data_IF_676856899986
#
_entry.id   IF_676856899986
#
_cell.length_a   1.000
_cell.length_b   1.000
_cell.length_c   1.000
_cell.angle_alpha   90.00
_cell.angle_beta   90.00
_cell.angle_gamma   90.00
#
_symmetry.space_group_name_H-M   'P 1'
#
loop_
_entity.id
_entity.type
_entity.pdbx_description
1 polymer ?
2 polymer ?
3 non-polymer ?
4 non-polymer ?
5 non-polymer ?
6 non-polymer ?
7 water ?
#
# COMPACT_ATOMS: atom_id res chain seq x y z
N UNK A 1 -30.86 -5.53 3.82
CA UNK A 1 -29.74 -5.45 2.83
C UNK A 1 -28.58 -6.33 3.31
N UNK A 2 -27.68 -6.69 2.39
CA UNK A 2 -26.56 -7.56 2.72
C UNK A 2 -25.26 -6.93 2.17
N UNK A 3 -24.23 -7.01 3.00
CA UNK A 3 -22.98 -6.33 2.72
C UNK A 3 -22.23 -6.86 1.49
N UNK A 4 -22.64 -8.04 1.00
CA UNK A 4 -21.94 -8.66 -0.13
C UNK A 4 -22.39 -8.11 -1.48
N UNK A 5 -23.61 -7.58 -1.57
CA UNK A 5 -24.07 -6.88 -2.78
C UNK A 5 -24.08 -5.37 -2.61
N UNK A 6 -23.45 -4.66 -3.54
CA UNK A 6 -23.51 -3.19 -3.59
C UNK A 6 -22.99 -2.54 -2.28
N UNK A 7 -22.24 -3.33 -1.50
CA UNK A 7 -21.67 -2.91 -0.23
C UNK A 7 -22.71 -2.59 0.85
N UNK A 8 -23.89 -3.18 0.70
CA UNK A 8 -24.99 -2.92 1.62
C UNK A 8 -25.48 -1.50 1.56
N UNK A 9 -25.14 -0.81 0.47
CA UNK A 9 -25.39 0.63 0.30
C UNK A 9 -24.40 1.54 1.01
N UNK A 10 -23.50 0.95 1.79
CA UNK A 10 -22.53 1.69 2.60
C UNK A 10 -21.47 2.37 1.75
N UNK A 11 -21.06 3.56 2.17
CA UNK A 11 -19.94 4.25 1.53
C UNK A 11 -18.62 3.55 1.88
N UNK A 12 -18.51 3.04 3.11
CA UNK A 12 -17.29 2.42 3.59
C UNK A 12 -17.59 1.01 4.12
N UNK A 13 -17.57 0.80 5.42
CA UNK A 13 -17.64 -0.56 5.95
C UNK A 13 -19.06 -0.98 6.28
N UNK A 14 -19.28 -2.28 6.24
CA UNK A 14 -20.61 -2.89 6.35
C UNK A 14 -20.59 -4.11 7.24
N UNK A 15 -21.49 -4.16 8.22
CA UNK A 15 -21.73 -5.34 9.06
C UNK A 15 -23.14 -5.88 8.92
N UNK A 16 -23.25 -7.17 8.57
CA UNK A 16 -24.55 -7.88 8.62
C UNK A 16 -24.92 -8.19 10.07
N UNK A 17 -26.22 -8.26 10.31
CA UNK A 17 -26.75 -8.54 11.64
C UNK A 17 -27.91 -9.52 11.55
N UNK A 18 -28.15 -10.21 12.67
CA UNK A 18 -29.14 -11.29 12.70
C UNK A 18 -30.52 -10.68 12.43
N UNK A 19 -31.05 -11.01 11.25
CA UNK A 19 -32.29 -10.40 10.75
C UNK A 19 -32.02 -9.74 9.40
N UNK A 20 -32.96 -8.91 8.96
CA UNK A 20 -32.71 -8.03 7.81
C UNK A 20 -32.01 -6.77 8.30
N UNK A 21 -31.05 -6.91 9.22
CA UNK A 21 -30.34 -5.77 9.79
C UNK A 21 -28.94 -5.64 9.24
N UNK A 22 -28.53 -4.39 9.01
CA UNK A 22 -27.25 -4.06 8.43
C UNK A 22 -26.78 -2.79 9.11
N UNK A 23 -25.51 -2.74 9.46
CA UNK A 23 -24.90 -1.51 9.96
C UNK A 23 -23.72 -1.09 9.12
N UNK A 24 -23.79 0.14 8.63
CA UNK A 24 -22.66 0.74 7.98
C UNK A 24 -21.80 1.35 9.04
N UNK A 25 -20.51 1.45 8.73
CA UNK A 25 -19.55 2.11 9.61
C UNK A 25 -18.54 2.90 8.79
N UNK A 26 -17.82 3.78 9.47
CA UNK A 26 -16.79 4.61 8.84
C UNK A 26 -15.45 4.45 9.55
N UNK A 27 -14.38 4.60 8.78
CA UNK A 27 -13.03 4.59 9.28
C UNK A 27 -12.82 5.70 10.29
N UNK A 28 -11.85 5.50 11.17
CA UNK A 28 -11.38 6.55 12.07
C UNK A 28 -11.13 7.83 11.26
N UNK A 29 -11.46 9.00 11.84
CA UNK A 29 -11.41 10.30 11.14
C UNK A 29 -12.62 10.63 10.26
N UNK A 30 -13.66 9.79 10.38
CA UNK A 30 -14.92 10.00 9.68
C UNK A 30 -16.07 9.71 10.62
N UNK A 31 -17.23 10.29 10.33
CA UNK A 31 -18.46 9.93 11.03
C UNK A 31 -19.57 9.58 10.05
N UNK A 32 -20.45 8.71 10.50
CA UNK A 32 -21.55 8.22 9.70
C UNK A 32 -22.67 9.25 9.76
N UNK A 33 -23.23 9.61 8.61
CA UNK A 33 -24.33 10.57 8.59
C UNK A 33 -25.67 9.88 8.91
N UNK A 34 -26.70 10.70 9.10
CA UNK A 34 -28.05 10.22 9.49
C UNK A 34 -28.71 9.32 8.44
N UNK A 35 -28.27 9.42 7.18
CA UNK A 35 -28.74 8.50 6.14
C UNK A 35 -28.33 7.07 6.46
N UNK A 36 -27.36 6.92 7.38
CA UNK A 36 -26.90 5.62 7.81
C UNK A 36 -25.98 4.89 6.84
N UNK A 37 -25.54 5.59 5.79
CA UNK A 37 -24.60 5.00 4.84
C UNK A 37 -23.35 5.85 4.52
N UNK A 38 -23.48 7.18 4.62
CA UNK A 38 -22.43 8.07 4.15
C UNK A 38 -21.46 8.37 5.27
N UNK A 39 -20.21 8.68 4.91
CA UNK A 39 -19.18 8.98 5.86
C UNK A 39 -18.68 10.36 5.56
N UNK A 40 -18.48 11.18 6.60
CA UNK A 40 -17.96 12.53 6.42
C UNK A 40 -16.72 12.74 7.30
N UNK A 41 -15.64 13.33 6.74
CA UNK A 41 -14.45 13.65 7.52
C UNK A 41 -14.71 14.45 8.82
N UNK A 42 -14.06 14.02 9.89
CA UNK A 42 -14.15 14.68 11.16
C UNK A 42 -12.84 15.37 11.48
N UNK A 43 -11.81 15.16 10.65
CA UNK A 43 -10.47 15.71 10.89
C UNK A 43 -10.01 16.38 9.63
N UNK A 44 -8.96 17.19 9.76
CA UNK A 44 -8.40 17.88 8.63
C UNK A 44 -7.85 16.96 7.58
N UNK A 45 -7.17 15.90 8.00
CA UNK A 45 -6.44 15.03 7.05
C UNK A 45 -6.87 13.58 7.18
N UNK A 46 -8.12 13.28 6.77
CA UNK A 46 -8.60 11.89 6.85
C UNK A 46 -7.85 10.99 5.86
N UNK A 47 -7.75 9.70 6.19
CA UNK A 47 -7.10 8.76 5.28
C UNK A 47 -7.80 8.69 3.93
N UNK A 48 -6.99 8.41 2.90
CA UNK A 48 -7.51 8.07 1.61
C UNK A 48 -8.08 9.23 0.83
N UNK A 49 -7.88 10.45 1.33
CA UNK A 49 -8.31 11.66 0.63
C UNK A 49 -7.12 12.53 0.32
N UNK A 50 -7.19 13.21 -0.81
CA UNK A 50 -6.08 13.99 -1.35
C UNK A 50 -6.35 15.49 -1.24
N UNK A 51 -5.78 16.14 -0.22
CA UNK A 51 -6.08 17.53 0.04
C UNK A 51 -5.97 18.49 -1.16
N UNK A 52 -4.97 18.38 -2.02
CA UNK A 52 -4.90 19.38 -3.09
C UNK A 52 -6.12 19.27 -4.01
N UNK A 53 -6.62 18.05 -4.18
CA UNK A 53 -7.80 17.82 -5.00
C UNK A 53 -9.10 18.16 -4.25
N UNK A 54 -9.18 17.79 -2.98
CA UNK A 54 -10.33 18.14 -2.15
C UNK A 54 -10.50 19.66 -2.04
N UNK A 55 -9.40 20.40 -2.09
CA UNK A 55 -9.46 21.85 -2.20
C UNK A 55 -9.80 22.22 -3.64
N UNK A 56 -9.11 21.60 -4.60
CA UNK A 56 -9.47 21.54 -6.04
C UNK A 56 -8.29 21.81 -6.95
N UNK B 1 8.51 2.48 -12.17
CA UNK B 1 7.25 2.43 -12.92
C UNK B 1 7.52 2.60 -14.42
N UNK B 2 7.05 1.63 -15.22
CA UNK B 2 7.15 1.66 -16.67
C UNK B 2 5.83 2.08 -17.34
N UNK B 3 5.90 3.02 -18.27
CA UNK B 3 4.74 3.44 -19.03
C UNK B 3 3.65 4.17 -18.26
N UNK B 4 4.04 4.88 -17.20
CA UNK B 4 3.10 5.68 -16.39
C UNK B 4 3.33 7.17 -16.60
N UNK B 5 3.10 7.98 -15.58
CA UNK B 5 3.27 9.44 -15.66
C UNK B 5 3.76 9.94 -14.30
N UNK B 6 4.27 11.16 -14.27
CA UNK B 6 4.60 11.78 -13.00
C UNK B 6 3.31 11.94 -12.14
N UNK B 7 3.37 11.50 -10.88
CA UNK B 7 2.31 11.78 -9.96
C UNK B 7 2.43 13.23 -9.59
N UNK B 8 1.44 14.04 -9.96
CA UNK B 8 1.59 15.43 -9.58
C UNK B 8 1.86 15.58 -8.07
N UNK B 9 2.77 16.48 -7.72
CA UNK B 9 3.19 16.67 -6.32
C UNK B 9 2.00 16.88 -5.38
N UNK B 10 1.89 16.04 -4.37
CA UNK B 10 0.79 16.11 -3.41
C UNK B 10 -0.35 15.13 -3.68
N UNK B 11 -0.38 14.56 -4.89
CA UNK B 11 -1.43 13.62 -5.27
C UNK B 11 -1.17 12.17 -4.98
N UNK B 12 0.02 11.84 -4.45
CA UNK B 12 0.33 10.48 -3.98
C UNK B 12 0.84 10.59 -2.55
N UNK B 13 0.03 11.22 -1.67
CA UNK B 13 0.62 11.72 -0.43
C UNK B 13 0.93 10.65 0.61
N UNK B 14 0.45 9.43 0.38
CA UNK B 14 0.75 8.29 1.24
C UNK B 14 2.02 7.53 0.82
N UNK B 15 2.61 7.90 -0.31
CA UNK B 15 3.80 7.20 -0.79
C UNK B 15 4.98 7.45 0.14
N UNK B 16 5.66 6.37 0.48
CA UNK B 16 6.88 6.43 1.29
C UNK B 16 8.10 6.04 0.43
N UNK B 17 9.23 6.69 0.68
CA UNK B 17 10.54 6.28 0.17
C UNK B 17 11.34 5.71 1.33
N UNK B 18 11.83 4.49 1.16
CA UNK B 18 12.68 3.87 2.17
C UNK B 18 14.11 3.99 1.66
N UNK B 19 15.01 4.33 2.58
CA UNK B 19 16.43 4.58 2.27
C UNK B 19 17.26 3.76 3.23
N UNK B 20 18.42 3.33 2.76
CA UNK B 20 19.38 2.62 3.61
C UNK B 20 20.75 3.27 3.36
N UNK B 21 21.27 3.92 4.39
CA UNK B 21 22.44 4.81 4.29
C UNK B 21 22.31 5.91 3.18
N UNK B 22 21.12 6.47 3.06
CA UNK B 22 20.84 7.47 2.02
C UNK B 22 20.54 6.97 0.63
N UNK B 23 20.68 5.67 0.41
CA UNK B 23 20.49 5.05 -0.90
C UNK B 23 19.06 4.58 -0.96
N UNK B 24 18.45 4.72 -2.13
CA UNK B 24 17.13 4.20 -2.40
C UNK B 24 17.03 2.68 -2.14
N UNK B 25 16.11 2.27 -1.27
CA UNK B 25 15.83 0.84 -1.06
C UNK B 25 14.52 0.38 -1.71
N UNK B 26 13.42 1.03 -1.38
CA UNK B 26 12.10 0.53 -1.70
C UNK B 26 11.11 1.62 -1.42
N UNK B 27 9.86 1.35 -1.83
CA UNK B 27 8.74 2.16 -1.47
C UNK B 27 7.96 1.60 -0.29
N UNK B 28 6.95 2.37 0.11
CA UNK B 28 6.02 1.98 1.14
C UNK B 28 4.76 2.83 1.11
N UNK B 29 3.87 2.49 2.04
CA UNK B 29 2.58 3.17 2.17
C UNK B 29 2.34 3.53 3.62
N UNK B 30 2.11 4.81 3.84
CA UNK B 30 1.70 5.32 5.14
C UNK B 30 0.22 4.98 5.40
N UNK B 31 -0.08 4.35 6.53
CA UNK B 31 -1.48 4.01 6.84
C UNK B 31 -2.01 4.71 8.10
N UNK B 32 -1.08 5.25 8.87
CA UNK B 32 -1.41 6.21 9.91
C UNK B 32 -0.12 6.96 10.20
N UNK B 33 -0.08 7.75 11.25
CA UNK B 33 1.07 8.64 11.46
C UNK B 33 2.38 7.99 11.88
N UNK B 34 2.35 6.74 12.39
CA UNK B 34 3.56 6.05 12.82
C UNK B 34 3.81 4.74 12.05
N UNK B 35 2.86 4.32 11.22
CA UNK B 35 2.93 3.03 10.52
C UNK B 35 2.94 3.07 9.00
N UNK B 36 3.85 2.26 8.44
CA UNK B 36 4.12 2.19 7.02
C UNK B 36 4.03 0.73 6.63
N UNK B 37 3.33 0.43 5.54
CA UNK B 37 3.34 -0.92 5.02
C UNK B 37 4.33 -0.93 3.83
N UNK B 38 5.12 -2.01 3.75
CA UNK B 38 6.06 -2.24 2.67
C UNK B 38 6.12 -3.75 2.33
N UNK B 39 7.20 -4.15 1.66
CA UNK B 39 7.38 -5.56 1.21
C UNK B 39 8.48 -6.18 2.04
N UNK B 40 8.23 -7.38 2.55
CA UNK B 40 9.22 -8.12 3.33
C UNK B 40 10.53 -8.30 2.60
N UNK B 41 10.49 -8.54 1.27
CA UNK B 41 11.76 -8.81 0.54
C UNK B 41 12.70 -7.60 0.48
N UNK B 42 12.18 -6.41 0.77
CA UNK B 42 13.00 -5.21 0.81
C UNK B 42 14.09 -5.30 1.84
N UNK B 43 13.94 -6.20 2.80
CA UNK B 43 14.82 -6.25 3.96
C UNK B 43 15.66 -7.51 4.01
N UNK B 44 15.63 -8.31 2.94
CA UNK B 44 16.37 -9.55 2.87
C UNK B 44 17.89 -9.39 3.10
N UNK B 45 18.45 -8.23 2.75
CA UNK B 45 19.89 -8.05 2.76
C UNK B 45 20.30 -6.89 3.63
N UNK B 46 19.50 -6.54 4.62
CA UNK B 46 19.86 -5.41 5.47
C UNK B 46 20.97 -5.83 6.41
N UNK B 47 22.03 -5.02 6.48
CA UNK B 47 23.17 -5.33 7.31
C UNK B 47 23.08 -4.51 8.59
N UNK B 48 23.02 -3.18 8.46
CA UNK B 48 22.78 -2.31 9.64
C UNK B 48 21.31 -1.80 9.71
N UNK B 49 20.52 -2.50 10.52
CA UNK B 49 19.09 -2.25 10.67
C UNK B 49 18.80 -0.86 11.24
N UNK B 50 19.81 -0.24 11.85
CA UNK B 50 19.69 1.06 12.51
C UNK B 50 19.79 2.24 11.55
N UNK B 51 20.14 2.00 10.31
CA UNK B 51 20.25 3.11 9.33
C UNK B 51 19.12 3.15 8.28
N UNK B 52 17.93 2.66 8.65
CA UNK B 52 16.76 2.66 7.77
C UNK B 52 15.98 3.93 7.99
N UNK B 53 15.67 4.64 6.89
CA UNK B 53 14.94 5.93 6.94
C UNK B 53 13.68 5.83 6.06
N UNK B 54 12.57 6.37 6.56
CA UNK B 54 11.35 6.53 5.74
C UNK B 54 11.16 8.00 5.49
N UNK B 55 10.95 8.39 4.24
CA UNK B 55 10.69 9.78 3.92
C UNK B 55 9.29 9.91 3.35
N UNK B 56 8.50 10.80 3.99
CA UNK B 56 7.14 11.18 3.56
C UNK B 56 7.20 12.55 2.89
N UNK B 57 6.22 12.84 2.04
CA UNK B 57 6.14 14.13 1.35
C UNK B 57 7.19 14.34 0.26
N UNK B 58 7.73 13.24 -0.21
CA UNK B 58 8.80 13.22 -1.20
C UNK B 58 8.12 13.19 -2.56
N UNK B 59 8.80 13.82 -3.51
CA UNK B 59 8.33 13.96 -4.85
C UNK B 59 9.50 13.93 -5.84
N UNK B 60 10.28 14.99 -5.82
CA UNK B 60 11.44 15.12 -6.72
C UNK B 60 12.73 14.91 -5.91
N UNK B 61 13.39 13.78 -6.18
CA UNK B 61 14.57 13.40 -5.42
C UNK B 61 15.79 14.30 -5.63
N UNK B 62 15.79 15.12 -6.68
CA UNK B 62 16.92 16.01 -6.96
C UNK B 62 16.93 17.26 -6.07
N UNK B 63 15.82 17.51 -5.38
CA UNK B 63 15.72 18.72 -4.59
C UNK B 63 15.07 18.53 -3.23
N UNK B 64 15.19 19.56 -2.43
CA UNK B 64 14.54 19.67 -1.16
C UNK B 64 13.60 20.86 -1.27
N UNK B 65 12.33 20.64 -1.01
CA UNK B 65 11.35 21.74 -1.03
C UNK B 65 10.72 22.03 0.35
N UNK B 66 11.11 21.26 1.36
CA UNK B 66 10.63 21.53 2.71
C UNK B 66 9.36 20.79 3.07
N UNK B 67 8.74 20.08 2.14
CA UNK B 67 7.55 19.27 2.48
C UNK B 67 7.91 17.85 2.93
N UNK B 68 9.19 17.47 2.75
CA UNK B 68 9.64 16.11 3.07
C UNK B 68 9.72 15.96 4.58
N UNK B 69 9.46 14.76 5.08
CA UNK B 69 9.62 14.46 6.49
C UNK B 69 10.29 13.09 6.56
N UNK B 70 11.43 13.02 7.25
CA UNK B 70 12.17 11.77 7.40
C UNK B 70 12.11 11.25 8.82
N UNK B 71 12.06 9.93 8.96
CA UNK B 71 11.97 9.31 10.26
C UNK B 71 12.81 8.07 10.26
N UNK B 72 13.36 7.74 11.41
CA UNK B 72 14.01 6.47 11.58
C UNK B 72 12.95 5.41 11.66
N UNK B 73 13.27 4.25 11.13
CA UNK B 73 12.41 3.11 11.21
C UNK B 73 12.79 2.35 12.46
N UNK B 74 11.89 2.29 13.43
CA UNK B 74 12.18 1.71 14.74
C UNK B 74 11.97 0.19 14.78
N UNK B 75 11.04 -0.30 13.96
CA UNK B 75 10.71 -1.71 13.90
C UNK B 75 10.34 -2.11 12.47
N UNK B 76 10.81 -3.30 12.06
CA UNK B 76 10.34 -3.95 10.84
C UNK B 76 9.72 -5.25 11.25
N UNK B 77 8.43 -5.39 10.96
CA UNK B 77 7.67 -6.57 11.39
C UNK B 77 7.30 -7.39 10.16
N UNK B 78 7.64 -8.66 10.20
CA UNK B 78 7.53 -9.55 9.04
C UNK B 78 6.81 -10.82 9.46
N UNK B 79 5.85 -11.32 8.65
CA UNK B 79 5.14 -12.51 9.12
C UNK B 79 6.06 -13.73 9.18
N UNK B 80 5.80 -14.60 10.14
CA UNK B 80 6.56 -15.81 10.35
C UNK B 80 6.63 -16.70 9.12
N UNK B 81 5.63 -16.62 8.26
CA UNK B 81 5.53 -17.44 7.06
C UNK B 81 6.38 -16.98 5.87
N UNK B 82 7.02 -15.83 5.99
CA UNK B 82 7.82 -15.26 4.92
C UNK B 82 9.22 -15.88 4.94
N UNK B 83 9.65 -16.39 3.80
CA UNK B 83 10.97 -17.01 3.70
C UNK B 83 11.80 -16.11 2.80
N UNK B 84 12.88 -15.52 3.34
CA UNK B 84 13.73 -14.68 2.48
C UNK B 84 14.12 -15.33 1.14
N UNK B 85 14.17 -14.52 0.09
CA UNK B 85 14.54 -15.01 -1.22
C UNK B 85 13.39 -15.64 -1.96
N UNK B 86 12.23 -15.75 -1.32
CA UNK B 86 11.03 -16.28 -1.95
C UNK B 86 9.98 -15.14 -2.02
N UNK B 87 8.80 -15.45 -2.55
CA UNK B 87 7.86 -14.41 -2.98
C UNK B 87 6.60 -14.34 -2.11
N UNK B 88 6.26 -15.42 -1.42
CA UNK B 88 5.01 -15.50 -0.69
C UNK B 88 5.07 -14.74 0.66
N UNK B 89 3.92 -14.19 1.06
CA UNK B 89 3.80 -13.42 2.30
C UNK B 89 4.72 -12.16 2.27
N UNK B 90 4.71 -11.44 1.15
CA UNK B 90 5.68 -10.38 0.92
C UNK B 90 5.10 -9.07 1.48
N UNK B 91 5.17 -8.95 2.80
CA UNK B 91 4.61 -7.82 3.51
C UNK B 91 5.49 -7.58 4.74
N UNK B 92 5.62 -6.30 5.06
CA UNK B 92 6.36 -5.83 6.24
C UNK B 92 5.58 -4.68 6.79
N UNK B 93 5.54 -4.59 8.11
CA UNK B 93 4.97 -3.42 8.79
C UNK B 93 6.08 -2.70 9.54
N UNK B 94 6.18 -1.40 9.30
CA UNK B 94 7.26 -0.61 9.85
C UNK B 94 6.69 0.40 10.84
N UNK B 95 7.32 0.47 12.01
CA UNK B 95 7.00 1.50 13.00
C UNK B 95 8.08 2.60 12.90
N UNK B 96 7.64 3.85 12.81
CA UNK B 96 8.53 4.99 12.74
C UNK B 96 8.86 5.40 14.17
N UNK B 97 10.08 5.88 14.36
CA UNK B 97 10.55 6.25 15.69
C UNK B 97 9.73 7.39 16.27
N UNK B 98 9.22 8.25 15.38
CA UNK B 98 8.43 9.41 15.75
C UNK B 98 7.34 9.57 14.69
N UNK B 99 6.10 9.96 15.10
CA UNK B 99 5.08 10.23 14.09
C UNK B 99 5.46 11.28 13.05
N UNK B 100 5.00 11.07 11.82
CA UNK B 100 4.97 12.14 10.86
C UNK B 100 3.81 13.08 11.18
N UNK B 101 3.95 14.33 10.73
CA UNK B 101 2.90 15.32 10.88
C UNK B 101 2.11 15.32 9.58
N UNK B 102 0.82 15.09 9.66
CA UNK B 102 -0.05 15.14 8.52
C UNK B 102 -0.15 16.57 7.97
N UNK B 103 -0.11 16.67 6.64
CA UNK B 103 -0.08 17.94 5.91
C UNK B 103 -0.71 17.66 4.58
N UNK B 104 -0.85 18.69 3.74
CA UNK B 104 -1.34 18.51 2.39
C UNK B 104 -0.51 17.51 1.60
N UNK B 105 0.76 17.32 1.99
CA UNK B 105 1.68 16.47 1.24
C UNK B 105 1.98 15.15 1.94
N UNK B 106 1.37 14.96 3.10
CA UNK B 106 1.61 13.75 3.89
C UNK B 106 0.30 13.35 4.56
N UNK B 107 -0.29 12.28 4.01
CA UNK B 107 -1.59 11.78 4.36
C UNK B 107 -1.59 10.25 4.26
N UNK B 108 -2.14 9.53 5.26
CA UNK B 108 -2.15 8.09 5.16
C UNK B 108 -3.18 7.56 4.16
N UNK B 109 -2.91 6.38 3.61
CA UNK B 109 -3.92 5.66 2.87
C UNK B 109 -4.74 4.85 3.88
N UNK B 110 -6.04 4.67 3.63
CA UNK B 110 -6.87 3.84 4.52
C UNK B 110 -6.59 2.35 4.37
N UNK B 111 -6.26 1.68 5.47
CA UNK B 111 -6.23 0.23 5.50
C UNK B 111 -7.70 -0.22 5.70
N UNK B 112 -8.29 -0.88 4.69
CA UNK B 112 -9.70 -1.20 4.78
C UNK B 112 -9.94 -2.37 5.70
N UNK B 113 -11.18 -2.53 6.13
CA UNK B 113 -11.63 -3.79 6.70
C UNK B 113 -11.48 -4.92 5.69
N UNK B 114 -11.23 -6.11 6.20
CA UNK B 114 -11.03 -7.30 5.34
C UNK B 114 -12.25 -7.58 4.47
N UNK B 115 -13.42 -7.69 5.11
CA UNK B 115 -14.69 -7.94 4.37
C UNK B 115 -14.94 -6.98 3.22
N UNK B 116 -14.91 -5.68 3.53
CA UNK B 116 -14.98 -4.62 2.53
C UNK B 116 -13.91 -4.75 1.43
N UNK B 117 -12.72 -5.16 1.81
CA UNK B 117 -11.66 -5.33 0.83
C UNK B 117 -11.94 -6.53 -0.07
N UNK B 118 -12.41 -7.61 0.52
CA UNK B 118 -12.68 -8.82 -0.25
C UNK B 118 -13.93 -8.71 -1.10
N UNK B 119 -14.97 -8.10 -0.56
CA UNK B 119 -16.29 -8.12 -1.17
C UNK B 119 -16.55 -6.96 -2.13
N UNK B 120 -15.83 -5.87 -1.97
CA UNK B 120 -16.08 -4.68 -2.76
C UNK B 120 -14.83 -4.21 -3.52
N UNK B 121 -13.73 -3.96 -2.78
CA UNK B 121 -12.50 -3.41 -3.39
C UNK B 121 -11.83 -4.36 -4.39
N UNK B 122 -11.94 -5.67 -4.16
CA UNK B 122 -11.31 -6.67 -5.00
C UNK B 122 -11.87 -6.72 -6.41
N UNK B 123 -13.06 -6.13 -6.60
CA UNK B 123 -13.78 -6.07 -7.86
C UNK B 123 -13.70 -4.71 -8.53
N UNK B 124 -13.16 -3.69 -7.86
CA UNK B 124 -12.80 -2.46 -8.54
C UNK B 124 -11.67 -2.81 -9.52
N UNK B 125 -11.86 -2.54 -10.80
CA UNK B 125 -10.96 -3.07 -11.82
C UNK B 125 -9.57 -2.43 -11.80
N UNK B 126 -9.54 -1.09 -11.82
CA UNK B 126 -8.31 -0.31 -11.85
C UNK B 126 -7.94 0.25 -10.49
N UNK B 127 -6.62 0.36 -10.32
CA UNK B 127 -5.96 0.76 -9.11
C UNK B 127 -4.61 1.37 -9.53
N UNK B 128 -4.05 2.19 -8.65
CA UNK B 128 -2.89 2.99 -8.97
C UNK B 128 -1.72 2.39 -8.23
N UNK B 129 -0.59 2.29 -8.95
CA UNK B 129 0.65 1.78 -8.40
C UNK B 129 1.71 2.83 -8.62
N UNK B 130 2.56 3.01 -7.62
CA UNK B 130 3.46 4.13 -7.67
C UNK B 130 4.84 3.86 -7.07
N UNK B 131 5.79 4.70 -7.47
CA UNK B 131 7.17 4.58 -6.99
C UNK B 131 8.20 5.35 -7.80
N UNK B 132 9.42 5.35 -7.26
CA UNK B 132 10.60 5.94 -7.89
C UNK B 132 11.49 4.87 -8.52
N UNK B 133 10.88 3.76 -8.92
CA UNK B 133 11.62 2.67 -9.52
C UNK B 133 12.04 2.95 -10.96
N UNK B 134 12.54 1.88 -11.58
CA UNK B 134 13.04 1.93 -12.96
C UNK B 134 11.91 2.31 -13.93
N UNK B 135 12.23 3.25 -14.82
CA UNK B 135 11.28 3.72 -15.82
C UNK B 135 11.22 2.80 -17.01
N UNK B 136 12.23 1.93 -17.13
CA UNK B 136 12.37 0.93 -18.20
C UNK B 136 13.02 -0.28 -17.57
N UNK B 137 12.72 -1.46 -18.10
CA UNK B 137 13.52 -2.65 -17.83
C UNK B 137 14.98 -2.36 -18.17
N UNK B 138 15.89 -2.70 -17.25
CA UNK B 138 17.32 -2.37 -17.39
C UNK B 138 17.59 -0.88 -17.55
N UNK B 139 16.68 -0.06 -17.03
CA UNK B 139 16.78 1.40 -17.16
C UNK B 139 17.12 2.07 -15.85
N UNK B 140 17.38 3.38 -15.94
CA UNK B 140 17.55 4.26 -14.79
C UNK B 140 16.21 4.46 -14.05
N UNK B 141 16.30 4.66 -12.74
CA UNK B 141 15.17 4.93 -11.89
C UNK B 141 14.73 6.38 -11.95
N UNK B 142 13.48 6.61 -11.55
CA UNK B 142 12.83 7.89 -11.66
C UNK B 142 13.32 8.86 -10.60
N UNK B 143 13.52 10.11 -11.02
CA UNK B 143 13.78 11.21 -10.10
C UNK B 143 12.49 11.85 -9.56
N UNK B 144 11.42 11.71 -10.32
CA UNK B 144 10.12 12.19 -9.91
C UNK B 144 9.21 11.00 -9.69
N UNK B 145 8.47 11.04 -8.58
CA UNK B 145 7.55 9.97 -8.24
C UNK B 145 6.63 9.73 -9.42
N UNK B 146 6.55 8.46 -9.83
CA UNK B 146 5.64 8.04 -10.91
C UNK B 146 4.45 7.22 -10.42
N UNK B 147 3.38 7.28 -11.21
CA UNK B 147 2.15 6.57 -10.95
C UNK B 147 1.57 5.92 -12.23
N UNK B 148 0.87 4.81 -12.06
CA UNK B 148 0.36 4.05 -13.17
C UNK B 148 -0.97 3.41 -12.77
N UNK B 149 -1.98 3.51 -13.65
CA UNK B 149 -3.25 2.82 -13.42
C UNK B 149 -3.12 1.43 -13.97
N UNK B 150 -3.51 0.41 -13.21
CA UNK B 150 -3.40 -0.97 -13.67
C UNK B 150 -4.65 -1.79 -13.34
N UNK B 151 -5.06 -2.67 -14.25
CA UNK B 151 -6.23 -3.48 -13.96
C UNK B 151 -5.87 -4.78 -13.29
N UNK B 152 -6.75 -5.23 -12.42
CA UNK B 152 -6.55 -6.45 -11.65
C UNK B 152 -7.21 -7.63 -12.34
N UNK B 153 -6.58 -8.78 -12.20
CA UNK B 153 -7.03 -10.01 -12.79
C UNK B 153 -7.40 -10.97 -11.69
N UNK B 154 -8.43 -11.77 -11.90
CA UNK B 154 -8.65 -12.94 -11.04
C UNK B 154 -7.53 -13.92 -11.32
N UNK B 155 -7.10 -14.66 -10.31
CA UNK B 155 -5.88 -15.46 -10.45
C UNK B 155 -5.96 -16.50 -11.59
N UNK B 156 -7.13 -17.12 -11.77
CA UNK B 156 -7.34 -18.10 -12.85
C UNK B 156 -7.06 -17.48 -14.21
N UNK B 157 -7.56 -16.28 -14.42
CA UNK B 157 -7.33 -15.55 -15.66
C UNK B 157 -5.87 -15.12 -15.78
N UNK B 158 -5.22 -14.81 -14.66
CA UNK B 158 -3.83 -14.43 -14.72
C UNK B 158 -2.98 -15.57 -15.24
N UNK B 159 -3.19 -16.74 -14.64
CA UNK B 159 -2.48 -17.96 -15.01
C UNK B 159 -2.77 -18.34 -16.46
N UNK B 160 -4.05 -18.29 -16.85
CA UNK B 160 -4.47 -18.55 -18.23
C UNK B 160 -3.79 -17.62 -19.23
N UNK B 161 -3.75 -16.33 -18.92
CA UNK B 161 -3.18 -15.31 -19.80
C UNK B 161 -1.66 -15.14 -19.74
N UNK B 162 -0.98 -15.85 -18.84
CA UNK B 162 0.46 -15.63 -18.63
C UNK B 162 1.32 -16.59 -19.45
N UNK B 163 1.96 -16.06 -20.48
CA UNK B 163 2.65 -16.85 -21.50
C UNK B 163 4.08 -16.34 -21.75
N UNK B 168 7.48 -20.00 -13.59
CA UNK B 168 7.43 -18.97 -12.55
C UNK B 168 7.13 -19.56 -11.17
N UNK B 169 7.12 -18.70 -10.13
CA UNK B 169 6.46 -19.09 -8.89
C UNK B 169 4.94 -19.23 -9.08
N UNK B 170 4.26 -19.82 -8.11
CA UNK B 170 2.81 -19.80 -8.12
C UNK B 170 2.30 -18.40 -7.79
N UNK B 171 1.10 -18.11 -8.25
CA UNK B 171 0.33 -17.02 -7.71
C UNK B 171 -0.45 -17.67 -6.58
N UNK B 172 -0.09 -17.34 -5.34
CA UNK B 172 -0.81 -17.87 -4.20
C UNK B 172 -2.01 -16.99 -3.82
N UNK B 173 -2.76 -17.45 -2.84
CA UNK B 173 -3.93 -16.74 -2.36
C UNK B 173 -3.51 -15.47 -1.59
N UNK B 174 -2.21 -15.33 -1.34
CA UNK B 174 -1.65 -14.16 -0.73
C UNK B 174 -1.11 -13.14 -1.73
N UNK B 175 -1.50 -13.30 -3.00
CA UNK B 175 -1.03 -12.47 -4.08
C UNK B 175 -2.18 -12.16 -5.02
N UNK B 176 -1.96 -11.18 -5.90
CA UNK B 176 -2.77 -11.05 -7.10
C UNK B 176 -1.97 -10.39 -8.22
N UNK B 177 -2.42 -10.65 -9.45
CA UNK B 177 -1.87 -10.03 -10.64
C UNK B 177 -2.61 -8.77 -10.99
N UNK B 178 -1.86 -7.78 -11.44
CA UNK B 178 -2.44 -6.59 -12.03
C UNK B 178 -1.52 -6.06 -13.13
N UNK B 179 -2.14 -5.56 -14.19
CA UNK B 179 -1.40 -4.85 -15.25
C UNK B 179 -1.74 -5.32 -16.66
N UNK B 180 -0.69 -5.42 -17.47
CA UNK B 180 -0.77 -5.68 -18.89
C UNK B 180 0.26 -6.71 -19.29
N UNK B 181 -0.09 -7.53 -20.28
CA UNK B 181 0.81 -8.54 -20.82
C UNK B 181 1.59 -8.07 -22.05
N UNK B 182 1.23 -6.92 -22.63
CA UNK B 182 1.86 -6.45 -23.89
C UNK B 182 3.21 -5.72 -23.72
N UNK B 183 3.75 -5.69 -22.50
CA UNK B 183 5.04 -5.04 -22.27
C UNK B 183 5.04 -3.50 -22.29
N UNK B 184 3.87 -2.89 -22.18
CA UNK B 184 3.79 -1.43 -22.16
C UNK B 184 3.93 -0.81 -20.76
N UNK B 185 3.43 -1.52 -19.75
CA UNK B 185 3.08 -0.90 -18.48
C UNK B 185 3.24 -1.87 -17.28
N UNK B 186 4.04 -1.45 -16.30
CA UNK B 186 4.31 -2.31 -15.16
C UNK B 186 4.92 -1.50 -14.03
N UNK B 187 4.88 -2.06 -12.83
CA UNK B 187 5.73 -1.62 -11.77
C UNK B 187 6.99 -2.49 -11.94
N UNK B 188 8.08 -2.02 -11.36
CA UNK B 188 9.41 -2.56 -11.65
C UNK B 188 10.27 -2.58 -10.40
N UNK B 189 11.46 -3.17 -10.52
CA UNK B 189 12.48 -3.08 -9.48
C UNK B 189 12.67 -1.61 -9.13
N UNK B 190 12.69 -1.35 -7.83
CA UNK B 190 12.73 0.00 -7.29
C UNK B 190 11.40 0.41 -6.68
N UNK B 191 10.32 -0.10 -7.27
CA UNK B 191 8.95 0.18 -6.84
C UNK B 191 8.48 -0.73 -5.69
N UNK B 192 9.17 -1.85 -5.50
CA UNK B 192 8.87 -2.82 -4.45
C UNK B 192 8.49 -2.12 -3.17
N UNK B 193 7.42 -2.64 -2.55
CA UNK B 193 6.94 -2.16 -1.23
C UNK B 193 5.94 -1.02 -1.34
N UNK B 194 5.81 -0.46 -2.53
CA UNK B 194 4.96 0.66 -2.76
C UNK B 194 3.50 0.26 -2.85
N UNK B 195 2.61 1.27 -2.77
CA UNK B 195 1.18 1.09 -2.75
C UNK B 195 0.54 0.64 -4.06
N UNK B 196 -0.38 -0.29 -3.93
CA UNK B 196 -1.39 -0.49 -4.92
C UNK B 196 -2.69 -0.02 -4.27
N UNK B 197 -3.21 1.09 -4.76
CA UNK B 197 -4.19 1.92 -4.10
C UNK B 197 -5.51 1.94 -4.91
N UNK B 198 -6.63 1.67 -4.22
CA UNK B 198 -7.92 1.43 -4.88
C UNK B 198 -8.97 2.45 -4.44
N UNK B 199 -9.61 3.08 -5.42
CA UNK B 199 -10.57 4.11 -5.14
C UNK B 199 -11.96 3.49 -5.06
N UNK B 200 -12.71 3.88 -4.02
CA UNK B 200 -14.13 3.55 -3.90
C UNK B 200 -14.89 4.67 -3.19
N UNK B 201 -15.88 5.17 -3.91
CA UNK B 201 -16.77 6.20 -3.43
C UNK B 201 -16.02 7.35 -2.76
N UNK B 202 -15.04 7.88 -3.49
CA UNK B 202 -14.36 9.10 -3.13
C UNK B 202 -13.23 8.95 -2.15
N UNK B 203 -12.86 7.71 -1.81
CA UNK B 203 -11.81 7.45 -0.83
C UNK B 203 -10.89 6.38 -1.35
N UNK B 204 -9.58 6.51 -1.04
CA UNK B 204 -8.59 5.50 -1.48
C UNK B 204 -8.17 4.53 -0.35
N UNK B 205 -7.97 3.27 -0.75
CA UNK B 205 -7.61 2.20 0.17
C UNK B 205 -6.41 1.38 -0.30
N UNK B 206 -5.65 0.85 0.68
CA UNK B 206 -4.57 -0.11 0.36
C UNK B 206 -5.08 -1.50 0.07
N UNK B 207 -4.89 -1.94 -1.19
CA UNK B 207 -5.27 -3.27 -1.62
C UNK B 207 -4.07 -4.17 -1.95
N UNK B 208 -2.93 -3.56 -2.27
CA UNK B 208 -1.78 -4.33 -2.69
C UNK B 208 -0.46 -3.71 -2.35
N UNK B 209 0.59 -4.52 -2.39
CA UNK B 209 1.97 -4.05 -2.24
C UNK B 209 2.78 -4.50 -3.45
N UNK B 210 3.48 -3.56 -4.10
CA UNK B 210 4.37 -3.93 -5.22
C UNK B 210 5.34 -5.04 -4.76
N UNK B 211 5.31 -6.18 -5.43
CA UNK B 211 5.94 -7.37 -4.89
C UNK B 211 6.96 -7.99 -5.82
N UNK B 212 6.50 -8.58 -6.91
CA UNK B 212 7.38 -9.27 -7.85
C UNK B 212 6.80 -9.41 -9.26
N UNK B 213 7.65 -9.89 -10.16
CA UNK B 213 7.27 -10.30 -11.53
C UNK B 213 8.49 -10.74 -12.31
N UNK B 214 8.26 -11.26 -13.52
CA UNK B 214 9.35 -11.63 -14.43
C UNK B 214 9.88 -10.36 -15.09
N UNK B 215 11.14 -10.00 -14.83
CA UNK B 215 11.72 -8.76 -15.37
C UNK B 215 10.70 -7.65 -15.14
N UNK B 216 10.77 -6.55 -15.89
CA UNK B 216 9.78 -5.46 -15.83
C UNK B 216 9.14 -5.24 -17.15
N UNK B 217 7.82 -5.15 -17.19
CA UNK B 217 7.10 -4.96 -18.44
C UNK B 217 7.43 -6.08 -19.44
N UNK B 218 7.62 -7.31 -18.95
CA UNK B 218 7.96 -8.44 -19.82
C UNK B 218 6.71 -8.91 -20.54
N UNK B 219 6.79 -8.98 -21.86
CA UNK B 219 5.67 -9.45 -22.68
C UNK B 219 5.20 -10.84 -22.22
N UNK B 220 3.88 -10.99 -22.14
CA UNK B 220 3.28 -12.23 -21.65
C UNK B 220 3.21 -12.36 -20.14
N UNK B 221 3.60 -11.30 -19.43
CA UNK B 221 3.58 -11.34 -17.96
C UNK B 221 2.91 -10.14 -17.29
N UNK B 222 2.34 -10.42 -16.12
CA UNK B 222 1.71 -9.39 -15.29
C UNK B 222 2.52 -9.14 -14.04
N UNK B 223 2.39 -7.92 -13.52
CA UNK B 223 2.89 -7.61 -12.19
C UNK B 223 2.15 -8.38 -11.12
N UNK B 224 2.85 -8.69 -10.05
CA UNK B 224 2.27 -9.48 -8.96
C UNK B 224 2.40 -8.68 -7.67
N UNK B 225 1.30 -8.64 -6.92
CA UNK B 225 1.13 -7.78 -5.76
C UNK B 225 0.66 -8.60 -4.58
N UNK B 226 1.18 -8.29 -3.38
CA UNK B 226 0.73 -8.93 -2.17
C UNK B 226 -0.74 -8.56 -1.92
N UNK B 227 -1.55 -9.56 -1.61
CA UNK B 227 -2.98 -9.37 -1.37
C UNK B 227 -3.19 -8.97 0.08
N UNK B 228 -3.31 -7.68 0.29
CA UNK B 228 -3.29 -7.08 1.61
C UNK B 228 -4.51 -7.47 2.46
N UNK B 229 -5.62 -7.81 1.81
CA UNK B 229 -6.81 -8.23 2.54
C UNK B 229 -6.54 -9.45 3.45
N UNK B 230 -5.56 -10.29 3.11
CA UNK B 230 -5.21 -11.46 3.93
C UNK B 230 -4.52 -11.08 5.23
N UNK B 231 -4.10 -9.82 5.33
CA UNK B 231 -3.23 -9.35 6.42
C UNK B 231 -3.85 -8.31 7.34
N UNK B 232 -5.11 -7.93 7.08
CA UNK B 232 -5.73 -6.84 7.88
C UNK B 232 -5.66 -7.09 9.39
N UNK B 233 -6.07 -8.28 9.81
CA UNK B 233 -6.11 -8.56 11.24
C UNK B 233 -4.72 -8.66 11.84
N UNK B 234 -3.83 -9.33 11.13
CA UNK B 234 -2.41 -9.43 11.47
C UNK B 234 -1.79 -8.05 11.69
N UNK B 235 -2.05 -7.13 10.75
CA UNK B 235 -1.58 -5.73 10.86
C UNK B 235 -2.23 -4.99 12.03
N UNK B 236 -3.55 -5.13 12.18
CA UNK B 236 -4.21 -4.37 13.24
C UNK B 236 -3.77 -4.79 14.62
N UNK B 237 -3.52 -6.07 14.79
CA UNK B 237 -3.05 -6.57 16.05
C UNK B 237 -1.65 -6.03 16.36
N UNK B 238 -0.77 -6.08 15.37
CA UNK B 238 0.57 -5.54 15.56
C UNK B 238 0.52 -4.06 15.88
N UNK B 239 -0.38 -3.31 15.24
CA UNK B 239 -0.47 -1.86 15.54
C UNK B 239 -0.91 -1.53 16.99
N UNK B 240 -1.61 -2.46 17.64
CA UNK B 240 -2.01 -2.29 19.04
C UNK B 240 -0.93 -2.79 20.00
N UNK B 241 0.14 -3.37 19.48
CA UNK B 241 1.15 -3.98 20.34
C UNK B 241 2.25 -3.02 20.79
N UNK B 242 2.86 -3.28 21.94
CA UNK B 242 3.98 -2.44 22.39
C UNK B 242 5.24 -2.71 21.57
N UNK B 243 6.05 -1.69 21.31
CA UNK B 243 7.37 -1.92 20.70
C UNK B 243 8.24 -2.91 21.48
N UNK B 244 9.06 -3.67 20.76
CA UNK B 244 10.01 -4.62 21.35
C UNK B 244 11.42 -4.24 20.95
N UNK B 245 12.40 -4.42 21.87
CA UNK B 245 13.78 -4.12 21.52
C UNK B 245 14.24 -4.83 20.24
N UNK B 246 15.17 -4.21 19.52
CA UNK B 246 15.62 -4.74 18.23
C UNK B 246 14.69 -4.40 17.08
N UNK B 247 15.26 -3.99 15.93
CA UNK B 247 14.48 -3.53 14.79
C UNK B 247 13.64 -4.64 14.18
N UNK B 248 14.29 -5.71 13.74
CA UNK B 248 13.54 -6.80 13.11
C UNK B 248 12.70 -7.58 14.11
N UNK B 249 11.44 -7.77 13.78
CA UNK B 249 10.56 -8.63 14.54
C UNK B 249 9.88 -9.58 13.58
N UNK B 250 10.01 -10.89 13.81
CA UNK B 250 9.18 -11.86 13.11
C UNK B 250 7.99 -12.14 14.03
N UNK B 251 6.79 -12.06 13.47
CA UNK B 251 5.52 -12.22 14.18
C UNK B 251 4.68 -13.34 13.53
N UNK B 252 4.05 -14.22 14.34
CA UNK B 252 3.24 -15.31 13.84
C UNK B 252 2.22 -14.85 12.84
N UNK B 253 2.15 -15.56 11.73
CA UNK B 253 1.05 -15.38 10.81
C UNK B 253 0.43 -16.78 10.66
N UNK B 254 -0.89 -16.90 10.76
CA UNK B 254 -1.90 -15.85 10.97
C UNK B 254 -1.85 -15.22 12.36
X LIG C 1 -12.75 18.94 9.81
X LIG D 1 12.18 16.56 -2.77
X LIG E 1 19.00 -4.16 16.15
X LIG F 1 1.71 -6.43 23.62
X LIG G 1 13.52 -4.55 -5.53
X LIG G 1 13.24 -5.07 -4.18
X LIG G 1 14.78 -3.78 -5.50
X LIG G 1 12.45 -3.69 -6.08
X LIG G 1 13.72 -5.71 -6.41
X LIG H 1 -9.05 -14.37 -7.23
X LIG H 1 -9.49 -14.05 -5.87
X LIG H 1 -7.85 -13.63 -7.59
X LIG H 1 -10.08 -14.06 -8.22
X LIG H 1 -8.73 -15.79 -7.22
X LIG I 1 7.69 -5.90 -8.91
X LIG I 1 10.08 -6.77 -10.12
X LIG I 1 10.02 -6.44 -8.77
X LIG I 1 7.74 -6.83 -12.94
X LIG I 1 7.72 -6.20 -10.27
X LIG I 1 6.57 -6.09 -11.05
X LIG I 1 8.91 -6.64 -10.86
X LIG I 1 6.63 -6.38 -12.34
X LIG I 1 5.37 -5.66 -10.49
X LIG I 1 8.83 -6.01 -8.17
X LIG I 1 11.17 -6.55 -7.98
X LIG I 1 8.90 -6.96 -12.23
#
# INVERSE_FOLDING_TARGET
LICVNENGGCEQYCSDHTGTKRSCRCHEGYSLLADGVSCTPTVEYPCGKIPILEKRNASKPQGR
IVGGKVCPKGECPWQVLLLVNGAQLCGGTLINTIWVVSAAHCFDKIKNWRNLIAVLGEHDLSEHDGDEQSRRVAQVIIPSTYVPGTTNHDIALLRLHQPVVLTDHVVPLCLPERTFSERTLAFVRFSLVSGWGQLLDRGATALELMVLNVPRLMTQDCLQQSRKVGDSPNITEYMFCAGYSDGSKDSCKGDSGGPHATHYRGTWYLTGIVSWGQGCATVGHFGVYTRVSQYIEWLQKLMRSEPRPGVLLRAPFP
CL CL
CA CA
CL CL
CL CL
SO4 S O1 O2 O3 O4
SO4 S O1 O2 O3 O4
7XM C5 C6 C8 C10 C1 C2 C3 N4 N7 C9 N11 C12
#
